data_IF_704640522690
#
_entry.id   IF_704640522690
#
_cell.length_a   1.000
_cell.length_b   1.000
_cell.length_c   1.000
_cell.angle_alpha   90.00
_cell.angle_beta   90.00
_cell.angle_gamma   90.00
#
_symmetry.space_group_name_H-M   'P 1'
#
loop_
_entity.id
_entity.type
_entity.pdbx_description
1 polymer ?
#
# COMPACT_ATOMS: atom_id res chain seq x y z
N UNK A 1 4.07 1.31 -10.90
CA UNK A 1 3.98 2.84 -10.10
C UNK A 1 4.54 3.84 -11.78
N UNK A 2 4.11 4.92 -12.06
CA UNK A 2 4.57 5.89 -12.95
C UNK A 2 4.66 7.24 -12.44
N UNK A 3 5.63 7.94 -12.77
CA UNK A 3 6.21 9.58 -12.76
C UNK A 3 6.45 10.16 -14.13
N UNK A 4 5.99 11.42 -14.03
CA UNK A 4 5.78 12.35 -14.78
C UNK A 4 7.11 13.01 -14.68
N UNK A 5 7.75 13.06 -15.45
CA UNK A 5 9.20 13.97 -15.64
C UNK A 5 9.47 14.97 -16.90
N UNK A 6 9.43 16.14 -16.44
CA UNK A 6 9.10 17.04 -17.49
C UNK A 6 10.11 17.47 -18.31
N UNK A 7 11.33 17.02 -17.71
CA UNK A 7 12.73 17.17 -18.42
C UNK A 7 12.92 16.31 -19.88
N UNK A 8 12.06 15.19 -19.63
CA UNK A 8 11.40 13.60 -20.47
C UNK A 8 10.55 14.08 -21.60
N UNK A 9 9.36 14.63 -21.04
CA UNK A 9 7.88 15.12 -21.51
C UNK A 9 7.21 13.52 -21.78
N UNK A 10 7.82 12.92 -20.32
CA UNK A 10 7.02 11.22 -20.43
C UNK A 10 7.05 10.70 -19.08
N UNK A 11 5.95 9.63 -18.87
CA UNK A 11 6.21 9.00 -17.64
C UNK A 11 7.28 7.66 -17.54
N UNK A 12 7.91 7.78 -16.63
CA UNK A 12 8.71 6.20 -16.05
C UNK A 12 8.05 5.64 -15.22
N UNK A 13 8.61 4.38 -15.20
CA UNK A 13 8.12 3.38 -14.46
C UNK A 13 8.83 3.22 -13.49
N UNK A 14 8.49 3.59 -12.27
CA UNK A 14 9.55 3.49 -11.10
C UNK A 14 9.56 2.16 -10.53
N UNK A 15 8.32 1.52 -10.47
CA UNK A 15 8.34 -0.35 -10.16
C UNK A 15 7.15 -0.87 -11.23
N UNK A 16 7.01 -2.36 -10.76
CA UNK A 16 6.22 -3.41 -11.15
C UNK A 16 6.31 -3.43 -12.91
N UNK A 17 7.84 -3.65 -13.12
CA UNK A 17 8.00 -3.61 -14.28
C UNK A 17 7.62 -5.04 -15.08
N UNK A 18 7.79 -5.77 -14.23
CA UNK A 18 7.40 -7.40 -14.34
C UNK A 18 6.25 -7.87 -15.06
N UNK A 19 5.26 -6.78 -14.04
CA UNK A 19 3.49 -6.90 -14.21
C UNK A 19 3.30 -6.12 -15.44
N UNK A 20 3.83 -4.87 -16.03
CA UNK A 20 4.01 -4.44 -16.87
C UNK A 20 3.92 -5.06 -18.20
N UNK A 21 5.21 -6.17 -18.35
CA UNK A 21 4.96 -6.97 -19.94
C UNK A 21 4.19 -8.03 -19.07
N UNK A 22 3.89 -8.43 -18.26
CA UNK A 22 2.81 -9.76 -18.42
C UNK A 22 1.34 -8.73 -19.17
N UNK A 23 1.43 -7.63 -18.62
CA UNK A 23 0.03 -6.54 -18.88
C UNK A 23 0.06 -7.19 -20.40
N UNK A 24 0.69 -6.63 -20.79
CA UNK A 24 1.12 -6.18 -21.96
C UNK A 24 1.42 -7.84 -23.39
N UNK A 25 2.16 -8.21 -23.10
CA UNK A 25 1.90 -10.03 -23.16
C UNK A 25 0.49 -10.65 -23.35
N UNK A 26 -0.36 -10.05 -22.60
CA UNK A 26 -2.05 -10.45 -21.96
C UNK A 26 -2.66 -9.66 -22.70
N UNK A 27 -2.15 -8.27 -23.19
CA UNK A 27 -2.86 -7.69 -24.10
C UNK A 27 -3.91 -6.84 -23.03
N UNK A 28 -3.47 -6.42 -21.93
CA UNK A 28 -4.53 -6.52 -20.79
C UNK A 28 -4.32 -4.97 -20.40
N UNK A 29 -5.08 -4.27 -19.97
CA UNK A 29 -4.98 -2.88 -19.34
C UNK A 29 -4.09 -3.00 -17.94
N UNK A 30 -2.51 -2.35 -17.70
CA UNK A 30 -2.20 -2.67 -16.47
C UNK A 30 -2.56 -1.82 -15.96
N UNK A 31 -2.92 -2.04 -14.24
CA UNK A 31 -3.28 -1.51 -13.29
C UNK A 31 -2.27 -0.05 -13.05
N UNK A 32 -1.90 1.11 -13.46
CA UNK A 32 -1.22 1.79 -13.27
C UNK A 32 -1.34 2.90 -11.66
N UNK A 33 0.01 3.26 -11.28
CA UNK A 33 -0.60 4.17 -10.57
C UNK A 33 0.27 5.42 -10.88
N UNK A 34 -0.25 6.37 -11.08
CA UNK A 34 0.31 7.57 -11.33
C UNK A 34 1.38 8.74 -10.33
N UNK A 35 2.28 9.09 -10.50
CA UNK A 35 2.56 10.35 -9.61
C UNK A 35 2.44 11.57 -9.84
N UNK A 36 2.46 12.25 -9.46
CA UNK A 36 2.30 13.76 -9.98
C UNK A 36 2.49 14.82 -8.74
N UNK A 37 3.29 16.06 -8.80
CA UNK A 37 3.58 17.22 -7.96
C UNK A 37 2.55 17.75 -7.77
N UNK A 38 2.17 18.02 -6.05
CA UNK A 38 1.14 19.03 -5.69
C UNK A 38 1.62 19.72 -4.60
N UNK A 39 1.05 20.52 -4.34
CA UNK A 39 1.46 21.62 -3.17
C UNK A 39 1.61 20.97 -1.88
N UNK A 40 2.30 21.43 -1.24
CA UNK A 40 3.17 21.02 0.03
C UNK A 40 1.69 20.83 1.38
N UNK A 41 1.30 21.51 1.21
CA UNK A 41 0.32 21.66 2.20
C UNK A 41 -0.64 20.67 1.94
N UNK A 42 -1.16 20.14 1.05
CA UNK A 42 -2.16 19.18 0.63
C UNK A 42 -1.12 17.91 0.26
N UNK A 43 -0.01 17.48 0.45
CA UNK A 43 0.70 16.69 0.46
C UNK A 43 0.70 16.44 2.15
N UNK A 44 0.66 17.22 3.09
CA UNK A 44 0.69 16.94 4.58
C UNK A 44 -0.14 16.65 4.67
N UNK A 45 -1.79 16.85 4.65
CA UNK A 45 -2.81 16.38 4.36
C UNK A 45 -3.12 15.30 4.60
N UNK A 46 -2.66 14.79 2.88
CA UNK A 46 -3.19 13.59 2.19
C UNK A 46 -2.34 12.41 2.91
N UNK A 47 -0.89 12.75 3.71
CA UNK A 47 0.18 11.80 3.73
C UNK A 47 -0.13 10.81 5.28
N UNK A 48 -1.16 12.55 6.29
CA UNK A 48 -1.50 11.75 7.17
C UNK A 48 -2.77 10.36 7.39
N UNK A 49 -3.70 11.14 6.26
CA UNK A 49 -5.04 10.13 5.85
C UNK A 49 -4.01 8.68 5.23
N UNK A 50 -3.22 8.75 4.60
CA UNK A 50 -2.82 7.84 3.81
C UNK A 50 -1.67 6.85 4.90
N UNK A 51 -1.10 7.32 5.73
CA UNK A 51 -0.61 6.27 6.95
C UNK A 51 -1.62 6.00 7.76
N UNK A 52 -2.61 6.57 7.71
CA UNK A 52 -3.68 6.57 8.73
C UNK A 52 -4.56 4.82 7.81
N UNK A 53 -4.39 5.01 6.90
CA UNK A 53 -4.97 3.56 5.91
C UNK A 53 -4.41 2.69 6.25
N UNK A 54 -2.99 2.82 5.09
CA UNK A 54 -1.98 1.83 5.53
C UNK A 54 -1.91 0.89 7.11
N UNK A 55 -2.12 1.48 7.81
CA UNK A 55 -1.98 1.33 9.62
C UNK A 55 -3.21 0.21 9.61
N UNK A 56 -4.51 0.69 9.07
CA UNK A 56 -5.34 0.19 9.33
C UNK A 56 -5.77 -1.33 8.64
N UNK A 57 -5.18 -1.11 7.42
CA UNK A 57 -5.39 -2.71 7.02
C UNK A 57 -4.09 -3.06 7.22
N UNK A 58 -2.53 -2.96 7.29
CA UNK A 58 -2.25 -3.70 8.38
C UNK A 58 -2.28 -4.11 9.54
N UNK A 59 -2.77 -4.07 10.20
CA UNK A 59 -3.92 -4.06 11.65
C UNK A 59 -4.73 -5.47 11.10
N UNK A 60 -5.65 -5.02 10.30
CA UNK A 60 -6.83 -5.46 10.14
C UNK A 60 -6.31 -7.27 9.30
N UNK A 61 -5.64 -6.85 8.41
CA UNK A 61 -4.79 -8.34 7.35
C UNK A 61 -4.16 -9.13 8.63
N UNK A 62 -3.26 -8.57 9.71
CA UNK A 62 -2.35 -9.17 10.75
C UNK A 62 -3.64 -10.14 11.72
N UNK A 63 -5.15 -9.02 12.12
CA UNK A 63 -6.05 -9.69 12.68
C UNK A 63 -6.67 -10.72 12.43
N UNK A 64 -6.91 -10.72 10.57
CA UNK A 64 -7.30 -11.61 10.18
C UNK A 64 -6.42 -13.46 9.64
N UNK A 65 -5.22 -12.77 9.77
CA UNK A 65 -4.64 -13.82 9.47
C UNK A 65 -3.91 -14.52 11.11
N UNK A 66 -3.88 -13.88 12.15
CA UNK A 66 -3.64 -14.31 13.69
C UNK A 66 -4.98 -14.97 14.26
N UNK A 67 -6.29 -14.75 13.97
CA UNK A 67 -7.42 -15.49 14.06
C UNK A 67 -7.62 -16.81 12.65
N UNK A 68 -7.10 -16.43 11.72
CA UNK A 68 -6.87 -17.75 11.07
C UNK A 68 -5.68 -18.97 11.01
N UNK A 69 -5.06 -18.04 12.27
CA UNK A 69 -3.21 -19.43 12.40
C UNK A 69 -3.52 -19.96 13.55
N UNK A 70 -4.35 -19.15 14.63
CA UNK A 70 -4.95 -19.37 15.78
C UNK A 70 -5.66 -18.82 16.61
N UNK A 71 -6.31 -20.05 16.81
CA UNK A 71 -8.01 -19.53 17.27
C UNK A 71 -8.07 -19.56 19.36
N UNK A 72 -6.96 -20.21 19.64
CA UNK A 72 -6.45 -20.34 21.14
C UNK A 72 -5.53 -19.15 21.66
N UNK A 73 -5.12 -17.95 21.17
CA UNK A 73 -3.57 -17.55 21.44
C UNK A 73 -3.84 -15.87 21.85
N UNK A 74 -5.31 -15.86 21.84
CA UNK A 74 -5.53 -14.93 22.67
C UNK A 74 -6.13 -14.86 24.17
N UNK A 75 -6.70 -15.74 24.62
CA UNK A 75 -7.04 -16.38 26.08
C UNK A 75 -5.73 -16.18 26.79
N UNK A 76 -4.82 -15.21 26.89
CA UNK A 76 -4.39 -15.66 28.46
C UNK A 76 -3.78 -13.90 28.48
N UNK A 77 -4.54 -13.12 29.18
CA UNK A 77 -4.10 -12.27 30.25
C UNK A 77 -3.58 -12.80 31.42
N UNK A 78 -2.09 -12.78 31.57
CA UNK A 78 -1.84 -12.83 33.22
C UNK A 78 -2.43 -11.53 34.29
N UNK A 79 -3.91 -12.12 34.94
CA UNK A 79 -3.94 -11.36 36.61
C UNK A 79 -2.97 -11.40 37.11
N UNK A 80 -2.71 -10.19 37.14
CA UNK A 80 -1.55 -9.56 38.28
C UNK A 80 -1.79 -10.53 39.70
N UNK A 81 -1.79 -11.43 39.99
CA UNK A 81 -1.47 -11.92 40.99
C UNK A 81 -1.00 -10.66 42.36
N UNK A 82 -1.89 -10.18 43.20
CA UNK A 82 -1.38 -9.29 44.36
C UNK A 82 -0.70 -9.79 45.36
#
# INVERSE_FOLDING_TARGET
>A
MLWWISGLDCYVVLDGHDRLVAAVAEAQEPPLLALSTVAGDRVAADTEVAVDRHLATGSAAWSNLAAALAPDLLTEVPEAAG
#
